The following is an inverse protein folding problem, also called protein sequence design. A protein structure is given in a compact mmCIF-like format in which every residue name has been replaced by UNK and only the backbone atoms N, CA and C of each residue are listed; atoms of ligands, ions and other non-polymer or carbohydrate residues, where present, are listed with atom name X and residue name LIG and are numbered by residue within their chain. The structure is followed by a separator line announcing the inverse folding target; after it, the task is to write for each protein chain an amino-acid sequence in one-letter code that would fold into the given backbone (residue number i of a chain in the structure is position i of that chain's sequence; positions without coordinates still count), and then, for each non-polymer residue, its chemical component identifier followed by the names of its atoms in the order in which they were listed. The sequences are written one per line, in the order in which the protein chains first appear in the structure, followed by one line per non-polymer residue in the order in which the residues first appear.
data_IF_971392487909
#
_entry.id   IF_971392487909
#
_cell.length_a   1.000
_cell.length_b   1.000
_cell.length_c   1.000
_cell.angle_alpha   90.00
_cell.angle_beta   90.00
_cell.angle_gamma   90.00
#
_symmetry.space_group_name_H-M   'P 1'
#
loop_
_entity.id
_entity.type
_entity.pdbx_description
1 polymer ?
#
# COMPACT_ATOMS: atom_id res chain seq x y z
N UNK A 1 -15.37 -23.61 -4.56
CA UNK A 1 -13.91 -24.01 -6.05
C UNK A 1 -13.14 -23.07 -5.70
N UNK A 2 -11.67 -23.92 -5.73
CA UNK A 2 -10.53 -22.79 -5.87
C UNK A 2 -10.51 -21.97 -7.50
N UNK A 3 -10.99 -20.60 -6.81
CA UNK A 3 -10.92 -19.76 -7.79
C UNK A 3 -9.45 -19.39 -8.16
N UNK A 4 -8.23 -19.82 -8.59
CA UNK A 4 -7.02 -19.13 -9.09
C UNK A 4 -7.57 -18.56 -11.16
N UNK A 5 -6.56 -18.07 -11.26
CA UNK A 5 -7.06 -17.07 -12.65
C UNK A 5 -6.88 -18.02 -13.30
N UNK A 6 -7.53 -18.21 -13.92
CA UNK A 6 -6.97 -18.84 -16.27
C UNK A 6 -5.65 -18.46 -16.23
N UNK A 7 -5.22 -19.62 -16.97
CA UNK A 7 -3.73 -19.17 -18.48
C UNK A 7 -3.91 -18.13 -18.87
N UNK A 8 -4.96 -17.75 -19.41
CA UNK A 8 -5.57 -16.55 -20.36
C UNK A 8 -5.89 -15.73 -19.73
N UNK A 9 -6.58 -15.50 -18.74
CA UNK A 9 -6.67 -15.01 -17.49
C UNK A 9 -5.43 -13.83 -17.29
N UNK A 10 -4.59 -14.82 -16.61
CA UNK A 10 -3.31 -14.52 -16.09
C UNK A 10 -2.05 -13.57 -17.34
N UNK A 11 -2.10 -14.38 -18.55
CA UNK A 11 -1.28 -13.50 -19.58
C UNK A 11 -1.98 -12.26 -19.68
N UNK A 12 -3.65 -12.19 -19.64
CA UNK A 12 -4.49 -11.24 -20.14
C UNK A 12 -3.08 -9.67 -19.00
N UNK A 13 -3.81 -10.45 -17.85
CA UNK A 13 -2.60 -9.05 -16.55
C UNK A 13 -1.51 -9.02 -17.03
N UNK A 14 -0.77 -9.94 -17.08
CA UNK A 14 0.50 -9.89 -17.72
C UNK A 14 1.07 -8.94 -18.87
N UNK A 15 0.10 -9.05 -19.88
CA UNK A 15 0.50 -8.08 -20.71
C UNK A 15 -0.02 -6.60 -20.62
N UNK A 16 -0.64 -6.95 -19.69
CA UNK A 16 -1.93 -5.26 -19.55
C UNK A 16 -1.00 -4.28 -18.47
N UNK A 17 -0.23 -5.36 -17.50
CA UNK A 17 0.14 -4.58 -16.34
C UNK A 17 1.79 -4.37 -15.97
N UNK A 18 2.10 -5.90 -16.77
CA UNK A 18 3.59 -5.59 -16.82
C UNK A 18 3.94 -6.28 -15.30
N UNK A 19 2.84 -6.74 -14.11
CA UNK A 19 3.59 -7.64 -13.06
C UNK A 19 3.94 -8.82 -13.80
N UNK A 20 4.76 -9.53 -12.71
CA UNK A 20 5.09 -10.69 -12.50
C UNK A 20 3.99 -12.12 -12.31
N UNK A 21 5.13 -13.26 -12.36
CA UNK A 21 4.30 -13.85 -12.15
C UNK A 21 3.71 -14.39 -10.36
N UNK A 22 4.84 -13.86 -9.64
CA UNK A 22 4.91 -14.00 -8.29
C UNK A 22 3.43 -12.78 -8.01
N UNK A 23 3.24 -11.79 -8.04
CA UNK A 23 2.22 -10.94 -8.36
C UNK A 23 1.05 -11.98 -8.42
N UNK A 24 0.83 -12.14 -10.26
CA UNK A 24 -0.27 -12.65 -10.69
C UNK A 24 -0.88 -14.41 -10.08
N UNK A 25 0.49 -14.64 -9.77
CA UNK A 25 -0.26 -16.05 -8.80
C UNK A 25 -0.77 -16.10 -7.51
N UNK A 26 -0.72 -14.61 -7.05
CA UNK A 26 -1.32 -14.59 -6.00
C UNK A 26 -2.91 -13.57 -6.13
N UNK A 27 -2.80 -13.51 -7.17
CA UNK A 27 -4.61 -12.75 -7.45
C UNK A 27 -5.55 -13.60 -7.96
N UNK A 28 -6.48 -14.10 -7.02
CA UNK A 28 -7.61 -14.89 -6.95
C UNK A 28 -8.91 -14.59 -8.09
N UNK A 29 -8.95 -13.28 -8.44
CA UNK A 29 -10.42 -12.86 -9.71
C UNK A 29 -9.85 -11.72 -10.08
N UNK A 30 -10.26 -11.94 -11.22
CA UNK A 30 -10.40 -10.63 -12.31
C UNK A 30 -10.50 -9.01 -11.41
N UNK A 31 -11.99 -9.42 -10.97
CA UNK A 31 -12.19 -8.62 -9.99
C UNK A 31 -11.42 -7.43 -8.82
N UNK A 32 -10.43 -8.32 -8.21
CA UNK A 32 -9.13 -8.23 -7.15
C UNK A 32 -8.10 -7.61 -8.01
N UNK A 33 -7.65 -8.08 -9.41
CA UNK A 33 -7.05 -7.31 -10.15
C UNK A 33 -7.10 -5.92 -10.72
N UNK A 34 -8.68 -6.05 -10.76
CA UNK A 34 -9.16 -4.72 -11.57
C UNK A 34 -8.94 -3.63 -10.86
N UNK A 35 -9.17 -3.70 -9.15
CA UNK A 35 -9.25 -3.17 -7.90
C UNK A 35 -7.63 -2.33 -8.13
N UNK A 36 -6.57 -2.90 -8.45
CA UNK A 36 -5.38 -2.73 -8.23
C UNK A 36 -4.69 -2.17 -9.49
N UNK A 37 -5.67 -2.35 -10.73
CA UNK A 37 -5.28 -1.38 -12.07
C UNK A 37 -5.97 -0.30 -11.61
N UNK A 38 -7.04 0.30 -11.19
CA UNK A 38 -7.98 1.00 -10.72
C UNK A 38 -6.91 2.03 -10.11
N UNK A 39 -6.72 1.67 -9.03
CA UNK A 39 -5.39 1.97 -8.67
C UNK A 39 -4.40 2.35 -9.24
N UNK A 40 -3.88 2.15 -10.19
CA UNK A 40 -2.59 2.06 -10.82
C UNK A 40 -1.17 1.77 -10.38
N UNK A 41 -1.15 0.45 -9.64
CA UNK A 41 -0.35 0.30 -8.96
C UNK A 41 0.92 -0.12 -9.94
N UNK A 42 1.77 -0.06 -9.67
CA UNK A 42 3.24 -1.01 -10.84
C UNK A 42 3.76 -1.52 -9.50
N UNK A 43 4.48 -2.43 -10.05
CA UNK A 43 5.44 -3.71 -9.09
C UNK A 43 6.48 -3.39 -9.00
N UNK A 44 6.77 -3.54 -7.83
CA UNK A 44 8.23 -3.57 -7.29
C UNK A 44 8.79 -3.81 -6.29
N UNK A 45 10.09 -3.96 -6.02
CA UNK A 45 11.00 -4.58 -4.79
C UNK A 45 11.00 -3.67 -3.71
N UNK A 46 10.17 -3.72 -2.93
CA UNK A 46 10.39 -3.03 -1.53
C UNK A 46 10.75 -3.85 -0.14
N UNK A 47 12.18 -3.18 0.17
CA UNK A 47 13.03 -4.08 1.27
C UNK A 47 13.34 -5.18 1.38
N UNK A 48 13.26 -6.36 -0.52
CA UNK A 48 13.44 -7.69 -0.50
C UNK A 48 11.85 -8.40 -1.07
N UNK A 49 11.08 -7.33 -0.74
CA UNK A 49 9.09 -7.85 -0.70
C UNK A 49 9.19 -6.96 -2.17
N UNK A 50 8.33 -8.12 -2.99
CA UNK A 50 7.31 -7.47 -4.08
C UNK A 50 6.39 -6.90 -3.53
N UNK A 51 5.88 -5.64 -4.64
CA UNK A 51 4.63 -5.16 -4.01
C UNK A 51 3.85 -4.13 -4.95
N UNK A 52 2.81 -3.79 -5.41
CA UNK A 52 2.38 -3.32 -6.02
C UNK A 52 2.29 -1.97 -5.16
N UNK A 53 3.16 -0.55 -5.51
CA UNK A 53 3.65 0.70 -4.92
C UNK A 53 2.47 1.50 -5.92
N UNK A 54 2.44 2.46 -5.18
CA UNK A 54 1.11 4.10 -5.27
C UNK A 54 2.88 4.48 -6.04
N UNK A 55 2.47 5.78 -7.02
CA UNK A 55 2.95 6.57 -7.82
C UNK A 55 3.35 8.32 -7.56
N UNK A 56 1.70 7.62 -6.88
CA UNK A 56 0.95 9.27 -7.29
C UNK A 56 1.01 9.96 -5.78
N UNK A 57 1.85 9.57 -4.69
CA UNK A 57 1.59 9.81 -2.89
C UNK A 57 2.35 10.95 -3.00
N UNK A 58 1.87 12.26 -2.60
CA UNK A 58 2.84 13.59 -2.30
C UNK A 58 3.53 13.34 -1.02
N UNK A 59 4.64 13.09 -1.37
CA UNK A 59 5.21 12.49 -0.41
C UNK A 59 6.56 13.76 0.74
N UNK A 60 6.17 15.07 0.01
CA UNK A 60 6.32 16.91 0.46
C UNK A 60 5.11 17.32 1.64
N UNK A 61 3.92 16.29 1.43
CA UNK A 61 2.64 17.06 2.17
C UNK A 61 2.96 17.14 3.36
N UNK A 62 2.99 17.79 4.13
CA UNK A 62 2.36 17.90 5.71
C UNK A 62 0.87 17.35 5.72
N UNK A 63 0.62 16.29 5.57
CA UNK A 63 -0.96 15.81 5.44
C UNK A 63 -1.57 16.31 6.97
N UNK A 64 -0.59 15.47 8.22
CA UNK A 64 -1.36 15.73 9.33
C UNK A 64 -1.59 17.01 9.77
N UNK A 65 -0.93 18.43 9.51
CA UNK A 65 -0.86 19.28 10.08
C UNK A 65 -1.80 20.09 9.48
N UNK A 66 -2.25 19.79 8.28
CA UNK A 66 -3.17 20.35 6.99
C UNK A 66 -4.81 19.90 7.67
N UNK A 67 -5.35 18.57 8.30
CA UNK A 67 -6.24 17.60 8.73
C UNK A 67 -5.86 18.14 10.59
N UNK A 68 -6.44 18.96 10.37
CA UNK A 68 -6.30 19.83 12.24
C UNK A 68 -7.23 18.39 13.02
N UNK A 69 -8.36 18.07 12.75
CA UNK A 69 -9.49 17.19 13.05
C UNK A 69 -8.23 15.68 13.40
N UNK A 70 -7.08 15.47 13.36
CA UNK A 70 -6.45 14.10 13.50
C UNK A 70 -5.65 14.59 15.01
N UNK A 71 -6.05 15.99 15.51
CA UNK A 71 -4.96 16.17 16.76
C UNK A 71 -5.80 15.29 18.43
N UNK A 72 -7.29 15.43 17.47
CA UNK A 72 -7.64 14.86 18.97
C UNK A 72 -7.46 12.99 19.22
N UNK A 73 -6.54 12.56 17.94
CA UNK A 73 -6.68 11.13 17.92
C UNK A 73 -5.60 10.38 17.63
N UNK A 74 -4.52 11.59 17.94
CA UNK A 74 -2.82 11.68 17.69
C UNK A 74 -2.24 12.14 19.07
N UNK A 75 -1.69 10.76 19.61
CA UNK A 75 -0.92 10.91 21.22
C UNK A 75 -0.06 12.19 21.19
N UNK A 76 0.64 12.37 20.05
CA UNK A 76 1.96 13.70 20.24
C UNK A 76 1.92 14.47 18.54
N UNK A 77 0.58 15.60 18.80
CA UNK A 77 0.66 15.82 17.67
C UNK A 77 1.25 17.36 16.97
N UNK A 78 1.79 17.41 17.88
CA UNK A 78 2.86 18.20 17.57
C UNK A 78 3.99 18.26 17.31
N UNK A 79 4.88 16.78 17.60
CA UNK A 79 5.55 16.21 16.63
C UNK A 79 5.34 15.78 15.08
N UNK A 80 3.65 15.27 14.78
CA UNK A 80 3.62 14.49 13.88
C UNK A 80 3.03 16.13 12.83
N UNK A 81 2.70 16.85 13.28
CA UNK A 81 2.20 17.87 12.66
C UNK A 81 3.21 18.77 12.00
N UNK A 82 5.00 18.74 12.72
CA UNK A 82 5.73 19.09 11.63
C UNK A 82 6.27 17.79 10.29
N UNK A 83 5.71 16.71 10.37
CA UNK A 83 6.24 15.55 9.66
C UNK A 83 5.47 15.59 8.30
N UNK A 84 6.32 15.55 7.32
CA UNK A 84 5.30 15.05 5.89
C UNK A 84 5.54 13.80 5.68
N UNK A 85 5.22 13.31 4.59
CA UNK A 85 4.48 12.01 4.57
C UNK A 85 5.75 10.98 4.32
N UNK A 86 7.02 11.68 3.64
CA UNK A 86 8.04 10.83 3.85
C UNK A 86 8.96 10.47 5.22
N UNK A 87 8.38 11.65 6.34
CA UNK A 87 8.77 11.79 7.59
C UNK A 87 8.64 10.23 8.34
N UNK A 88 6.88 10.38 7.58
CA UNK A 88 6.26 9.02 8.49
C UNK A 88 6.89 7.99 8.02
N UNK A 89 7.01 7.77 6.84
CA UNK A 89 7.19 6.52 6.17
C UNK A 89 9.00 5.97 6.43
N UNK A 90 9.35 7.45 7.08
CA UNK A 90 10.97 7.14 7.05
C UNK A 90 11.09 6.49 8.88
N UNK A 91 9.98 6.63 9.99
CA UNK A 91 9.78 6.45 11.23
C UNK A 91 8.90 4.63 10.97
N UNK A 92 8.59 4.88 9.79
CA UNK A 92 7.87 3.04 9.80
C UNK A 92 6.13 3.61 9.74
N UNK A 93 5.41 4.88 9.59
CA UNK A 93 4.29 4.62 9.45
C UNK A 93 3.63 5.19 8.30
N UNK A 94 2.35 4.63 8.23
CA UNK A 94 1.98 4.84 6.91
C UNK A 94 2.07 6.40 5.59
N UNK A 95 2.08 6.67 4.88
CA UNK A 95 1.50 7.85 4.71
C UNK A 95 0.39 8.37 4.67
N UNK A 96 0.09 9.25 5.02
CA UNK A 96 -1.74 9.73 4.33
C UNK A 96 -2.37 10.56 3.34
N UNK A 97 -3.38 10.48 2.72
CA UNK A 97 -3.81 11.38 1.41
C UNK A 97 -4.05 12.36 1.73
N UNK A 98 -4.93 13.07 0.97
CA UNK A 98 -5.23 14.83 0.87
C UNK A 98 -6.19 14.99 2.36
N UNK A 99 -6.91 13.80 2.24
CA UNK A 99 -8.01 14.13 3.80
C UNK A 99 -7.32 13.53 4.92
N UNK A 100 -6.16 13.07 5.10
CA UNK A 100 -5.07 12.79 6.17
C UNK A 100 -6.06 11.47 6.44
N UNK A 101 -6.17 10.20 5.80
CA UNK A 101 -6.66 8.98 5.80
C UNK A 101 -5.16 8.20 5.51
N UNK A 102 -4.99 7.13 6.14
CA UNK A 102 -3.74 6.61 5.69
C UNK A 102 -3.57 5.67 4.97
N UNK A 103 -3.14 5.69 4.27
CA UNK A 103 -2.41 4.51 3.07
C UNK A 103 -2.54 3.19 3.53
N UNK A 104 -2.64 2.09 3.30
CA UNK A 104 -3.32 0.71 3.60
C UNK A 104 -2.23 -0.01 3.07
N UNK A 105 -1.56 -0.99 3.67
CA UNK A 105 -1.14 -2.19 2.68
C UNK A 105 -2.27 -3.45 3.03
N UNK A 106 -2.38 -4.19 1.64
CA UNK A 106 -2.95 -5.29 1.33
C UNK A 106 -2.19 -6.13 1.15
N UNK A 107 -2.45 -7.54 1.45
CA UNK A 107 -1.94 -9.23 1.32
C UNK A 107 -2.23 -9.33 -0.12
N UNK A 108 -2.15 -9.30 -0.83
CA UNK A 108 -2.62 -9.90 -2.09
C UNK A 108 -2.47 -11.32 -1.84
N UNK A 109 -3.96 -11.84 -2.21
CA UNK A 109 -4.47 -13.03 -1.69
C UNK A 109 -4.54 -13.62 -0.42
N UNK A 110 -4.35 -12.73 0.50
CA UNK A 110 -4.68 -12.60 1.81
C UNK A 110 -3.41 -14.32 2.82
N UNK A 111 -2.38 -14.27 1.90
CA UNK A 111 -1.17 -15.08 2.52
C UNK A 111 -0.59 -14.40 3.18
N UNK A 112 0.58 -14.58 4.25
CA UNK A 112 1.31 -13.79 5.28
C UNK A 112 2.87 -13.63 4.28
N UNK A 113 2.89 -14.53 3.36
CA UNK A 113 4.61 -13.93 2.82
C UNK A 113 4.02 -13.49 1.45
N UNK A 114 2.68 -13.62 0.98
CA UNK A 114 1.90 -13.03 -0.48
C UNK A 114 2.65 -11.08 -0.92
N UNK A 115 2.69 -10.87 -1.98
CA UNK A 115 3.17 -9.49 -1.99
C UNK A 115 2.21 -8.59 -1.41
N UNK A 116 2.94 -7.51 -1.37
CA UNK A 116 1.56 -6.07 -0.70
C UNK A 116 0.69 -5.09 -2.15
N UNK A 117 0.23 -4.58 -1.41
CA UNK A 117 -0.47 -3.64 -2.07
C UNK A 117 -0.92 -2.30 -1.85
N UNK A 118 -0.28 -0.84 -2.20
CA UNK A 118 -0.47 0.08 -1.45
C UNK A 118 -2.06 0.74 -1.81
N UNK A 119 -2.95 0.67 -1.29
CA UNK A 119 -4.22 1.18 -0.88
C UNK A 119 -4.66 2.34 -0.70
N UNK A 120 -5.69 3.11 -1.10
CA UNK A 120 -5.80 4.42 -0.21
C UNK A 120 -7.89 3.11 0.50
N UNK A 121 -8.08 4.10 1.68
CA UNK A 121 -9.20 3.37 2.64
C UNK A 121 -10.01 3.05 1.56
N UNK A 122 -10.74 3.89 0.51
CA UNK A 122 -11.73 3.74 -0.17
C UNK A 122 -11.67 2.41 -1.39
N UNK A 123 -10.51 2.48 -1.97
CA UNK A 123 -9.94 1.84 -2.71
C UNK A 123 -9.81 0.19 -2.02
N UNK A 124 -9.57 -0.27 -0.77
CA UNK A 124 -9.78 -1.17 0.41
C UNK A 124 -10.53 -1.71 0.83
N UNK A 125 -11.42 -0.65 1.77
CA UNK A 125 -12.70 -0.90 2.01
C UNK A 125 -14.04 -0.58 1.30
N UNK A 126 -13.69 0.49 0.72
CA UNK A 126 -14.62 1.37 -0.34
C UNK A 126 -15.53 0.71 -0.86
N UNK A 127 -16.49 0.95 -1.84
CA UNK A 127 -17.57 0.85 -3.17
C UNK A 127 -17.44 -0.87 -3.32
N UNK A 128 -18.00 -1.35 -2.00
CA UNK A 128 -18.12 -3.01 -2.32
C UNK A 128 -17.22 -3.89 -2.39
N UNK A 129 -14.93 -3.02 -2.71
CA UNK A 129 -14.04 -3.29 -2.47
C UNK A 129 -13.74 -4.71 -1.37
N UNK A 130 -13.81 -4.35 -0.15
CA UNK A 130 -13.72 -4.89 1.02
C UNK A 130 -14.32 -6.60 0.73
N UNK A 131 -15.32 -7.24 0.20
CA UNK A 131 -15.74 -8.29 0.46
C UNK A 131 -14.86 -8.96 -1.04
N UNK A 132 -14.33 -8.32 -1.68
CA UNK A 132 -13.72 -8.79 -2.60
C UNK A 132 -12.24 -8.96 -2.20
N UNK A 133 -11.57 -8.35 -1.64
CA UNK A 133 -10.45 -7.86 -1.11
C UNK A 133 -9.98 -9.00 -0.01
N UNK A 134 -11.20 -8.97 1.08
CA UNK A 134 -11.36 -9.61 1.93
C UNK A 134 -12.35 -10.83 1.87
N UNK A 135 -12.44 -12.20 1.14
CA UNK A 135 -12.51 -12.85 1.07
C UNK A 135 -12.42 -13.79 2.31
N UNK A 136 -13.78 -14.64 2.74
CA UNK A 136 -13.92 -15.46 4.36
C UNK A 136 -13.24 -16.48 4.33
N UNK A 137 -11.79 -16.84 3.69
CA UNK A 137 -10.83 -17.86 4.50
C UNK A 137 -10.16 -17.08 5.39
N UNK A 138 -10.20 -17.93 6.73
CA UNK A 138 -9.05 -17.66 7.63
C UNK A 138 -7.92 -16.96 7.13
N UNK A 139 -8.05 -15.90 7.59
CA UNK A 139 -6.64 -15.39 7.42
C UNK A 139 -5.37 -16.03 8.10
N UNK A 140 -4.22 -16.29 7.96
CA UNK A 140 -3.40 -16.47 8.03
C UNK A 140 -2.22 -15.76 8.66
N UNK A 141 -2.83 -14.40 8.55
CA UNK A 141 -1.74 -13.08 9.04
C UNK A 141 -1.95 -13.31 10.88
N UNK A 142 -0.83 -13.32 11.02
CA UNK A 142 -0.51 -13.31 12.46
C UNK A 142 -0.30 -11.25 12.60
N UNK A 143 -1.24 -11.09 13.54
CA UNK A 143 -1.74 -9.94 13.44
C UNK A 143 -0.71 -8.34 13.77
N UNK A 144 0.02 -8.75 14.94
CA UNK A 144 1.25 -8.44 15.94
C UNK A 144 1.98 -8.45 14.80
N UNK A 145 2.70 -9.82 13.63
CA UNK A 145 3.69 -9.97 13.29
C UNK A 145 3.31 -8.89 11.82
N UNK A 146 1.99 -8.53 11.79
CA UNK A 146 1.76 -8.30 10.35
C UNK A 146 1.60 -6.29 10.83
N UNK A 147 1.46 -5.82 11.84
CA UNK A 147 1.92 -4.27 12.42
C UNK A 147 3.76 -4.13 12.26
N UNK A 148 4.19 -5.30 12.50
CA UNK A 148 5.72 -4.90 12.38
C UNK A 148 6.40 -5.04 10.82
N UNK A 149 5.66 -5.90 9.92
CA UNK A 149 6.06 -5.69 8.20
C UNK A 149 5.49 -4.98 7.68
N UNK A 150 4.38 -3.78 7.89
CA UNK A 150 4.21 -2.66 7.56
C UNK A 150 5.14 -1.38 8.08
N UNK A 151 5.42 -1.78 9.45
CA UNK A 151 6.10 -1.00 9.54
C UNK A 151 7.50 -0.59 9.05
N UNK A 152 8.10 -2.10 8.79
CA UNK A 152 9.46 -2.29 8.09
C UNK A 152 9.30 -2.25 6.90
N UNK A 153 8.33 -2.05 5.76
CA UNK A 153 7.93 -2.02 4.71
C UNK A 153 7.84 -0.49 4.13
N UNK A 154 7.52 0.30 5.06
CA UNK A 154 7.41 2.27 4.95
C UNK A 154 8.98 2.57 5.16
N UNK A 155 9.13 1.59 5.97
CA UNK A 155 10.95 2.50 6.25
C UNK A 155 11.68 2.02 5.38
N UNK A 156 11.10 0.76 4.66
CA UNK A 156 11.96 0.11 2.77
C UNK A 156 12.04 1.15 1.93
N UNK A 157 10.53 1.42 1.85
CA UNK A 157 9.76 2.68 1.01
C UNK A 157 10.60 4.03 1.40
N UNK A 158 11.34 4.55 2.73
CA UNK A 158 12.00 5.98 2.37
C UNK A 158 12.92 5.36 1.96
N UNK A 159 13.97 4.48 2.30
CA UNK A 159 15.35 4.30 2.18
C UNK A 159 15.17 3.69 0.48
N UNK A 160 14.40 3.76 -0.31
CA UNK A 160 14.41 3.40 -1.99
C UNK A 160 14.13 4.70 -2.05
N UNK A 161 13.89 5.89 -1.70
CA UNK A 161 14.35 6.81 -2.24
C UNK A 161 15.72 7.72 -2.76
N UNK A 162 15.98 8.15 -3.66
CA UNK A 162 16.77 8.21 -4.33
C UNK A 162 17.64 9.53 -3.88
N UNK A 163 19.08 10.25 -3.87
CA UNK A 163 19.18 11.23 -3.22
C UNK A 163 18.72 12.52 -3.83
N UNK A 164 18.27 12.62 -5.63
CA UNK A 164 17.30 13.61 -6.05
C UNK A 164 16.02 13.78 -5.47
N UNK A 165 15.39 12.80 -5.83
CA UNK A 165 13.87 12.04 -4.80
C UNK A 165 13.82 12.98 -3.30
N UNK A 166 14.82 13.38 -2.96
CA UNK A 166 14.82 13.37 -1.04
C UNK A 166 15.24 14.95 -1.44
N UNK A 167 16.28 15.18 -1.98
CA UNK A 167 16.26 16.71 -2.83
C UNK A 167 15.09 17.57 -2.90
N UNK A 168 14.29 17.07 -4.22
CA UNK A 168 13.26 17.68 -4.43
C UNK A 168 11.75 17.34 -3.01
N UNK A 169 11.86 16.38 -2.35
CA UNK A 169 10.96 16.57 -1.18
C UNK A 169 10.99 17.56 -0.36
N UNK A 170 12.39 17.59 0.30
CA UNK A 170 12.55 18.78 1.25
C UNK A 170 13.44 19.84 0.72
N UNK A 171 13.07 20.27 -0.70
CA UNK A 171 13.35 21.68 -1.39
C UNK A 171 12.29 22.33 -0.70
N UNK A 172 12.63 23.42 -0.07
CA UNK A 172 11.50 24.70 0.32
C UNK A 172 11.74 25.75 -0.29
#
# INVERSE_FOLDING_TARGET
MNKFLTIEQQNLLHNQTGWSDNVISHIRSMEEAAIYMKAGLVERNVGGRVALIRTDINWSDYSIRRNTWLKEYLADWDKWAEYNNADLIGEGFPPRDANGDPYELHHIGQEQDSPFAELTWNEHMGDGNNPILHTSRESKIYRDQFDKEKSLYWQARFKAFTQDELNKIYQK
#
